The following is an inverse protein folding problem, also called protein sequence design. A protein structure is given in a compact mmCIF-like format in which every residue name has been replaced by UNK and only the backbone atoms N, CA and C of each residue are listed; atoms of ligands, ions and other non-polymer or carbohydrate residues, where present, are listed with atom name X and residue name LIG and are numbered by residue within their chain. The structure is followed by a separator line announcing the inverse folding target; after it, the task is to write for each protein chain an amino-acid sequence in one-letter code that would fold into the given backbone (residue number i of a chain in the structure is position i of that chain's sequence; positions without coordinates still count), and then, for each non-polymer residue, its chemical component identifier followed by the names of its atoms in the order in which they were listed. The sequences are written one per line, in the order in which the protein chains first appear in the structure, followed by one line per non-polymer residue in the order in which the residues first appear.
data_IF_911804775010
#
_entry.id   IF_911804775010
#
_cell.length_a   1.000
_cell.length_b   1.000
_cell.length_c   1.000
_cell.angle_alpha   90.00
_cell.angle_beta   90.00
_cell.angle_gamma   90.00
#
_symmetry.space_group_name_H-M   'P 1'
#
loop_
_entity.id
_entity.type
_entity.pdbx_description
1 polymer ?
#
# COMPACT_ATOMS: atom_id res chain seq x y z
N UNK A 1 -88.27 26.54 -22.89
CA UNK A 1 -86.75 26.36 -22.71
C UNK A 1 -85.49 25.40 -23.38
N UNK A 2 -84.90 26.05 -23.88
CA UNK A 2 -83.75 25.44 -24.64
C UNK A 2 -82.25 24.94 -23.95
N UNK A 3 -81.85 23.52 -23.52
CA UNK A 3 -80.99 23.34 -22.72
C UNK A 3 -79.79 23.20 -23.66
N UNK A 4 -78.83 23.79 -23.20
CA UNK A 4 -77.37 24.06 -23.66
C UNK A 4 -76.57 22.92 -22.81
N UNK A 5 -76.15 21.76 -23.76
CA UNK A 5 -74.62 21.31 -23.24
C UNK A 5 -73.49 21.32 -23.53
N UNK A 6 -73.01 21.46 -22.15
CA UNK A 6 -71.62 21.96 -22.66
C UNK A 6 -70.87 20.64 -22.61
N UNK A 7 -69.56 20.59 -23.78
CA UNK A 7 -68.94 19.66 -23.78
C UNK A 7 -67.67 19.77 -23.43
N UNK A 8 -67.41 19.15 -22.55
CA UNK A 8 -65.73 19.27 -21.81
C UNK A 8 -65.26 18.32 -22.22
N UNK A 9 -64.13 19.13 -23.45
CA UNK A 9 -62.83 18.20 -24.15
C UNK A 9 -61.60 18.56 -22.73
N UNK A 10 -61.83 16.81 -22.38
CA UNK A 10 -60.49 16.55 -21.70
C UNK A 10 -59.29 16.49 -22.54
N UNK A 11 -58.39 17.29 -22.92
CA UNK A 11 -56.57 17.91 -23.21
C UNK A 11 -56.00 16.22 -22.35
N UNK A 12 -55.60 15.10 -23.06
CA UNK A 12 -54.73 14.59 -22.46
C UNK A 12 -53.42 14.86 -23.12
N UNK A 13 -52.42 15.30 -22.04
CA UNK A 13 -50.92 15.56 -22.55
C UNK A 13 -50.47 14.32 -21.94
N UNK A 14 -49.73 13.88 -22.91
CA UNK A 14 -48.95 12.36 -22.88
C UNK A 14 -47.78 13.21 -22.70
N UNK A 15 -47.38 12.91 -21.63
CA UNK A 15 -45.79 13.51 -21.61
C UNK A 15 -44.76 12.27 -22.05
N UNK A 16 -44.32 13.15 -23.07
CA UNK A 16 -42.76 12.66 -23.62
C UNK A 16 -41.91 12.30 -22.07
N UNK A 17 -42.05 10.72 -21.88
CA UNK A 17 -40.63 10.66 -21.31
C UNK A 17 -39.27 10.57 -22.14
N UNK A 18 -38.67 11.20 -21.88
CA UNK A 18 -37.40 11.35 -22.23
C UNK A 18 -36.66 10.18 -22.10
N UNK A 19 -35.86 9.23 -22.62
CA UNK A 19 -34.88 8.44 -21.93
C UNK A 19 -33.99 9.27 -21.36
N UNK A 20 -33.63 9.03 -20.46
CA UNK A 20 -32.31 9.60 -19.82
C UNK A 20 -30.78 9.11 -20.57
N UNK A 21 -30.21 9.68 -21.14
CA UNK A 21 -29.21 9.60 -21.87
C UNK A 21 -28.44 8.89 -20.57
N UNK A 22 -28.27 7.36 -20.51
CA UNK A 22 -26.77 6.66 -19.46
C UNK A 22 -26.05 7.76 -19.93
N UNK A 23 -25.36 8.73 -19.26
CA UNK A 23 -24.18 9.51 -18.91
C UNK A 23 -22.96 8.73 -19.54
N UNK A 24 -21.74 8.59 -20.39
CA UNK A 24 -21.02 7.56 -20.87
C UNK A 24 -19.97 7.47 -19.50
N UNK A 25 -19.86 6.19 -19.16
CA UNK A 25 -19.17 5.39 -17.84
C UNK A 25 -17.94 6.37 -17.92
N UNK A 26 -17.72 6.78 -16.56
CA UNK A 26 -15.81 7.33 -16.11
C UNK A 26 -15.02 6.26 -16.65
N UNK A 27 -14.11 6.26 -17.18
CA UNK A 27 -12.92 5.52 -17.69
C UNK A 27 -11.68 5.78 -17.19
N UNK A 28 -11.51 4.77 -15.98
CA UNK A 28 -10.24 4.87 -14.84
C UNK A 28 -9.33 3.74 -15.67
N UNK A 29 -7.92 4.23 -15.76
CA UNK A 29 -6.62 3.56 -15.95
C UNK A 29 -5.94 3.23 -14.98
N UNK A 30 -5.09 1.99 -14.49
CA UNK A 30 -4.32 1.65 -13.92
C UNK A 30 -2.75 1.20 -14.93
N UNK A 31 -1.76 1.67 -14.31
CA UNK A 31 -0.17 1.13 -14.69
C UNK A 31 0.15 0.39 -13.62
N UNK A 32 0.54 -1.04 -13.60
CA UNK A 32 1.11 -1.99 -12.77
C UNK A 32 2.88 -2.24 -12.94
N UNK A 33 3.53 -2.09 -11.81
CA UNK A 33 4.69 -2.34 -12.30
C UNK A 33 5.27 -3.98 -12.33
N UNK A 34 4.30 -4.97 -11.78
CA UNK A 34 4.81 -6.18 -11.56
C UNK A 34 3.12 -6.54 -12.32
N UNK A 35 3.41 -8.26 -12.20
CA UNK A 35 2.26 -8.77 -12.84
C UNK A 35 1.07 -8.72 -11.79
N UNK A 36 -0.26 -8.97 -11.71
CA UNK A 36 -1.11 -9.48 -10.54
C UNK A 36 -0.89 -10.05 -9.54
N UNK A 37 -0.18 -11.22 -10.23
CA UNK A 37 -0.34 -12.79 -10.08
C UNK A 37 -1.08 -13.18 -8.76
N UNK A 38 -0.72 -13.47 -7.86
CA UNK A 38 -1.52 -14.41 -6.70
C UNK A 38 -1.61 -13.26 -5.24
N UNK A 39 -0.80 -12.57 -4.79
CA UNK A 39 -0.58 -11.80 -3.96
C UNK A 39 0.53 -10.68 -3.93
N UNK A 40 0.52 -9.86 -3.02
CA UNK A 40 1.74 -8.58 -3.19
C UNK A 40 0.90 -7.47 -3.56
N UNK A 41 1.43 -6.49 -3.59
CA UNK A 41 1.38 -5.22 -4.30
C UNK A 41 0.53 -4.78 -5.64
N UNK A 42 0.86 -5.37 -6.28
CA UNK A 42 -0.08 -5.18 -7.55
C UNK A 42 -1.27 -5.74 -7.72
N UNK A 43 -1.64 -6.73 -6.75
CA UNK A 43 -2.32 -7.56 -6.73
C UNK A 43 -3.84 -7.09 -5.82
N UNK A 44 -2.78 -6.12 -4.73
CA UNK A 44 -4.03 -5.34 -3.77
C UNK A 44 -4.16 -4.38 -4.46
N UNK A 45 -3.64 -3.86 -5.60
CA UNK A 45 -3.76 -2.86 -6.14
C UNK A 45 -5.47 -3.19 -7.58
N UNK A 46 -5.37 -4.44 -7.85
CA UNK A 46 -5.77 -5.30 -9.04
C UNK A 46 -7.75 -5.67 -8.09
N UNK A 47 -7.12 -5.43 -6.97
CA UNK A 47 -8.19 -6.41 -6.15
C UNK A 47 -9.18 -5.08 -5.65
N UNK A 48 -8.27 -3.74 -5.55
CA UNK A 48 -9.27 -2.74 -5.35
C UNK A 48 -9.76 -1.89 -6.64
N UNK A 49 -9.45 -1.99 -7.98
CA UNK A 49 -9.76 -1.78 -8.80
C UNK A 49 -10.70 -3.23 -9.27
N UNK A 50 -11.07 -4.15 -9.38
CA UNK A 50 -12.27 -5.25 -9.29
C UNK A 50 -12.91 -4.68 -7.96
N UNK A 51 -12.76 -3.94 -6.95
CA UNK A 51 -14.01 -3.60 -6.01
C UNK A 51 -14.30 -2.26 -6.80
N UNK A 52 -13.63 -1.43 -7.07
CA UNK A 52 -14.25 -0.22 -7.70
C UNK A 52 -15.40 -0.92 -8.89
N UNK A 53 -15.03 -2.14 -9.63
CA UNK A 53 -15.71 -1.81 -11.08
C UNK A 53 -17.34 -2.78 -9.87
N UNK A 54 -17.24 -3.33 -8.54
CA UNK A 54 -18.63 -3.84 -8.29
C UNK A 54 -18.95 -2.86 -7.28
N UNK A 55 -18.91 -1.57 -6.88
CA UNK A 55 -19.06 -0.27 -6.39
C UNK A 55 -19.84 0.01 -7.38
N UNK A 56 -19.45 0.72 -8.63
CA UNK A 56 -19.53 1.57 -9.80
C UNK A 56 -20.79 1.08 -11.14
N UNK A 57 -20.58 -0.70 -10.99
CA UNK A 57 -21.18 -1.27 -12.30
C UNK A 57 -20.89 -0.65 -13.16
N UNK A 58 -21.89 -0.81 -14.05
CA UNK A 58 -21.48 0.11 -15.69
C UNK A 58 -21.42 1.65 -15.18
N UNK A 59 -21.44 2.65 -14.51
CA UNK A 59 -21.18 3.68 -14.71
C UNK A 59 -19.35 4.14 -14.36
N UNK A 60 -18.36 2.62 -14.39
CA UNK A 60 -17.31 2.77 -14.52
C UNK A 60 -16.49 1.80 -15.77
N UNK A 61 -15.85 2.14 -16.44
CA UNK A 61 -15.04 1.25 -17.10
C UNK A 61 -13.51 1.37 -16.70
N UNK A 62 -13.14 0.32 -16.10
CA UNK A 62 -11.82 0.24 -16.03
C UNK A 62 -10.41 -0.56 -16.99
N UNK A 63 -9.04 -0.20 -17.41
CA UNK A 63 -8.11 -0.93 -17.82
C UNK A 63 -6.96 -0.52 -17.20
N UNK A 64 -6.12 -1.58 -17.19
CA UNK A 64 -5.12 -1.82 -16.61
C UNK A 64 -3.89 -2.48 -17.71
N UNK A 65 -2.54 -1.83 -17.60
CA UNK A 65 -1.63 -2.70 -18.23
C UNK A 65 -0.75 -3.03 -17.06
N UNK A 66 -0.15 -4.42 -16.82
CA UNK A 66 0.53 -5.14 -16.14
C UNK A 66 2.16 -5.11 -16.90
N UNK A 67 3.24 -5.11 -15.53
CA UNK A 67 4.23 -5.01 -16.54
C UNK A 67 5.18 -4.46 -16.56
N UNK A 68 4.94 -2.92 -16.46
CA UNK A 68 5.25 -1.67 -16.83
C UNK A 68 6.29 -0.99 -16.29
N UNK A 69 7.59 -1.14 -17.06
CA UNK A 69 9.01 -0.36 -16.55
C UNK A 69 8.78 1.26 -16.20
N UNK A 70 9.76 1.69 -15.59
CA UNK A 70 9.92 3.07 -15.41
C UNK A 70 10.08 3.82 -16.82
N UNK A 71 10.50 5.18 -16.89
CA UNK A 71 10.21 5.79 -17.85
C UNK A 71 9.64 5.59 -19.09
N UNK A 72 10.53 5.60 -20.54
CA UNK A 72 9.69 5.68 -21.48
C UNK A 72 8.50 4.52 -21.92
N UNK A 73 8.67 3.44 -21.30
CA UNK A 73 7.64 2.81 -21.25
C UNK A 73 5.98 3.25 -20.59
N UNK A 74 6.30 3.92 -19.02
CA UNK A 74 5.23 3.97 -18.22
C UNK A 74 4.56 5.53 -18.99
N UNK A 75 5.42 6.24 -19.38
CA UNK A 75 5.13 7.33 -20.36
C UNK A 75 3.77 7.17 -21.45
N UNK A 76 4.66 5.83 -22.42
CA UNK A 76 4.00 5.53 -23.42
C UNK A 76 2.96 4.95 -23.35
N UNK A 77 2.71 4.38 -22.01
CA UNK A 77 1.17 3.71 -21.58
C UNK A 77 0.22 4.64 -21.10
N UNK A 78 0.69 5.31 -20.36
CA UNK A 78 -0.29 6.13 -19.61
C UNK A 78 -0.82 7.37 -21.01
N UNK A 79 -0.03 7.84 -21.41
CA UNK A 79 -0.35 9.07 -22.75
C UNK A 79 -1.36 7.74 -23.58
N UNK A 80 -1.07 6.51 -23.96
CA UNK A 80 -2.41 5.67 -24.43
C UNK A 80 -3.69 5.86 -23.64
N UNK A 81 -3.70 5.68 -22.43
CA UNK A 81 -5.04 5.72 -21.84
C UNK A 81 -5.30 6.84 -21.93
N UNK A 82 -4.29 8.38 -21.69
CA UNK A 82 -5.05 9.53 -22.13
C UNK A 82 -5.64 10.07 -23.33
N UNK A 83 -5.40 9.40 -24.48
CA UNK A 83 -5.47 9.30 -25.86
C UNK A 83 -6.81 8.84 -26.07
N UNK A 84 -7.14 7.84 -25.14
CA UNK A 84 -8.23 6.80 -25.26
C UNK A 84 -9.23 7.44 -24.52
N UNK A 85 -9.25 8.57 -23.92
CA UNK A 85 -10.29 9.21 -23.09
C UNK A 85 -10.58 8.66 -21.45
N UNK A 86 -9.59 8.40 -20.96
CA UNK A 86 -9.26 7.85 -19.86
C UNK A 86 -9.41 9.27 -19.31
N UNK A 87 -10.49 9.46 -18.37
CA UNK A 87 -10.83 10.29 -16.84
C UNK A 87 -10.02 10.43 -15.78
N UNK A 88 -9.30 9.40 -15.05
CA UNK A 88 -8.45 9.23 -13.99
C UNK A 88 -7.14 8.09 -14.30
N UNK A 89 -6.19 8.40 -14.36
CA UNK A 89 -5.36 6.94 -14.72
C UNK A 89 -3.96 7.19 -13.18
N UNK A 90 -4.05 5.73 -12.68
CA UNK A 90 -3.98 5.30 -11.23
C UNK A 90 -2.06 4.80 -11.67
N UNK A 91 -1.42 5.58 -11.63
CA UNK A 91 0.35 5.11 -11.73
C UNK A 91 1.00 4.44 -10.10
N UNK A 92 0.64 3.01 -9.83
CA UNK A 92 0.90 2.41 -8.74
C UNK A 92 2.12 2.00 -8.57
N UNK A 93 3.09 2.68 -8.93
CA UNK A 93 4.84 2.56 -8.06
C UNK A 93 5.37 3.69 -8.00
N UNK A 94 6.24 3.80 -6.42
CA UNK A 94 6.93 4.78 -6.78
C UNK A 94 8.06 5.52 -7.51
N UNK A 95 8.57 4.75 -8.39
CA UNK A 95 9.65 5.02 -9.53
C UNK A 95 8.87 5.66 -10.56
N UNK A 96 7.47 5.66 -10.76
CA UNK A 96 6.57 6.60 -11.67
C UNK A 96 6.23 7.95 -11.60
N UNK A 97 6.94 8.40 -10.91
CA UNK A 97 6.52 10.13 -10.61
C UNK A 97 7.13 10.77 -11.23
N UNK A 98 8.40 10.81 -11.64
CA UNK A 98 8.65 11.41 -13.20
C UNK A 98 7.92 11.45 -14.45
N UNK A 99 7.55 10.19 -14.39
CA UNK A 99 7.16 9.58 -15.70
C UNK A 99 5.25 10.21 -15.67
N UNK A 100 4.49 9.98 -14.79
CA UNK A 100 3.53 10.68 -14.36
C UNK A 100 3.24 11.97 -14.71
N UNK A 101 4.20 12.53 -13.95
CA UNK A 101 4.15 14.33 -14.15
C UNK A 101 4.41 14.72 -15.41
N UNK A 102 5.51 14.23 -16.08
CA UNK A 102 5.38 14.13 -17.82
C UNK A 102 4.63 13.90 -18.57
N UNK A 103 3.50 13.10 -18.11
CA UNK A 103 2.69 12.81 -18.93
C UNK A 103 1.72 13.48 -18.32
N UNK A 104 1.03 13.90 -17.26
CA UNK A 104 -0.14 14.84 -17.01
C UNK A 104 0.27 16.08 -17.24
N UNK A 105 1.22 16.64 -17.68
CA UNK A 105 1.53 18.09 -17.84
C UNK A 105 0.98 18.43 -19.61
N UNK A 106 1.16 17.29 -19.78
CA UNK A 106 0.50 16.88 -21.84
C UNK A 106 -1.00 16.61 -21.68
N UNK A 107 -1.62 16.42 -20.62
CA UNK A 107 -3.13 15.77 -20.61
C UNK A 107 -3.79 16.85 -19.19
N UNK A 108 -3.99 17.92 -19.64
CA UNK A 108 -4.55 18.57 -18.25
C UNK A 108 -5.90 18.41 -17.74
N UNK A 109 -6.49 17.58 -18.44
CA UNK A 109 -8.11 17.41 -18.41
C UNK A 109 -8.20 15.80 -17.57
N UNK A 110 -6.62 15.43 -17.69
CA UNK A 110 -6.85 13.71 -16.86
C UNK A 110 -6.49 13.79 -15.44
N UNK A 111 -6.96 13.55 -14.47
CA UNK A 111 -6.66 13.13 -13.51
C UNK A 111 -5.67 11.89 -13.13
N UNK A 112 -4.62 12.28 -12.67
CA UNK A 112 -3.91 11.54 -12.33
C UNK A 112 -3.54 11.04 -10.56
N UNK A 113 -3.41 9.92 -10.28
CA UNK A 113 -2.85 9.32 -8.58
C UNK A 113 -1.82 8.62 -8.78
N UNK A 114 -0.83 9.15 -8.20
CA UNK A 114 0.50 8.51 -8.52
C UNK A 114 0.99 7.69 -6.66
N UNK A 115 0.46 6.70 -6.62
CA UNK A 115 0.94 5.78 -5.36
C UNK A 115 2.53 5.45 -4.66
N UNK A 116 2.78 6.00 -3.34
CA UNK A 116 4.29 6.30 -3.04
C UNK A 116 4.50 7.49 -3.62
N UNK A 117 3.80 8.50 -4.08
CA UNK A 117 4.31 9.55 -5.03
C UNK A 117 4.87 10.65 -4.07
N UNK A 118 5.99 11.02 -4.36
CA UNK A 118 6.75 12.35 -4.17
C UNK A 118 7.01 13.65 -4.85
N UNK A 119 6.96 12.92 -5.89
CA UNK A 119 6.62 14.47 -6.70
C UNK A 119 5.32 15.21 -7.37
N UNK A 120 5.31 16.28 -7.51
CA UNK A 120 3.73 17.05 -7.97
C UNK A 120 4.10 18.25 -8.32
N UNK A 121 4.55 18.45 -9.50
CA UNK A 121 5.01 19.57 -10.35
C UNK A 121 3.58 20.38 -11.11
N UNK A 122 2.38 19.96 -11.39
CA UNK A 122 1.37 19.89 -11.95
C UNK A 122 0.16 19.90 -11.04
N UNK A 123 -1.04 20.71 -11.47
CA UNK A 123 -2.31 20.76 -10.67
C UNK A 123 -3.07 19.49 -11.08
N UNK A 124 -3.06 19.12 -11.81
CA UNK A 124 -3.89 17.64 -11.99
C UNK A 124 -3.21 16.09 -11.42
N UNK A 125 -1.99 16.11 -10.93
CA UNK A 125 -1.37 15.16 -10.21
C UNK A 125 -1.75 15.11 -8.70
N UNK A 126 -1.88 13.97 -8.07
CA UNK A 126 -2.64 14.18 -6.81
C UNK A 126 -1.22 12.71 -5.90
N UNK A 127 -0.90 12.99 -4.54
CA UNK A 127 0.09 11.74 -4.43
C UNK A 127 -1.08 11.21 -3.37
N UNK A 128 -0.64 10.01 -2.92
CA UNK A 128 -1.20 9.07 -1.80
C UNK A 128 0.00 7.78 -1.73
N UNK A 129 -0.16 8.19 -0.50
CA UNK A 129 0.90 6.75 0.23
C UNK A 129 -0.07 6.04 1.53
N UNK A 130 0.42 4.75 1.88
CA UNK A 130 0.23 4.39 3.34
C UNK A 130 0.88 4.70 4.41
N UNK A 131 1.00 4.77 5.56
CA UNK A 131 1.89 4.61 6.23
C UNK A 131 2.05 2.94 6.85
N UNK A 132 3.00 2.15 6.01
CA UNK A 132 3.18 0.72 6.29
C UNK A 132 3.86 0.40 7.89
N UNK A 133 4.73 1.43 8.09
CA UNK A 133 5.68 1.65 8.96
C UNK A 133 4.92 0.88 10.87
N UNK A 134 3.70 1.87 10.28
CA UNK A 134 2.91 1.63 11.19
C UNK A 134 2.48 -0.32 11.73
N UNK A 135 2.17 -0.26 10.40
CA UNK A 135 2.15 -1.94 10.62
C UNK A 135 3.46 -2.98 10.77
N UNK A 136 4.77 -2.25 10.33
CA UNK A 136 5.98 -2.88 10.75
C UNK A 136 6.07 -2.98 11.93
N UNK A 137 6.14 -1.57 12.36
CA UNK A 137 5.94 -1.55 14.21
C UNK A 137 5.09 -2.85 14.99
N UNK A 138 4.21 -2.88 14.51
CA UNK A 138 3.31 -4.09 15.23
C UNK A 138 4.42 -5.41 14.73
N UNK A 139 3.95 -5.56 13.49
CA UNK A 139 4.90 -6.84 13.29
C UNK A 139 6.58 -6.89 13.72
N UNK A 140 6.82 -6.39 13.88
CA UNK A 140 8.29 -6.32 15.28
C UNK A 140 8.27 -6.66 16.26
N UNK A 141 7.09 -5.85 16.85
CA UNK A 141 6.65 -6.54 17.96
C UNK A 141 6.83 -7.73 18.57
N UNK A 142 5.87 -8.50 17.46
CA UNK A 142 5.18 -9.89 17.33
C UNK A 142 6.44 -10.64 17.35
N UNK A 143 7.38 -10.36 16.11
CA UNK A 143 8.50 -10.98 16.13
C UNK A 143 9.55 -10.94 17.14
N UNK A 144 9.54 -9.63 17.83
CA UNK A 144 10.88 -9.83 18.92
C UNK A 144 10.48 -10.82 20.19
N UNK A 145 8.73 -11.05 19.87
CA UNK A 145 8.20 -12.00 21.65
C UNK A 145 8.74 -13.43 20.73
N UNK A 146 8.33 -13.76 19.87
CA UNK A 146 7.95 -15.08 19.72
C UNK A 146 9.52 -15.93 18.95
N UNK A 147 10.85 -15.07 18.25
CA UNK A 147 11.76 -15.54 18.08
C UNK A 147 12.71 -16.09 18.74
N UNK A 148 12.90 -17.13 18.46
CA UNK A 148 14.10 -18.22 19.85
C UNK A 148 15.53 -18.35 19.10
N UNK A 149 15.70 -17.53 18.36
CA UNK A 149 17.51 -17.50 17.68
C UNK A 149 17.44 -16.40 18.26
N UNK A 150 16.67 -14.84 18.38
CA UNK A 150 17.23 -13.77 18.41
C UNK A 150 17.31 -13.23 16.96
N UNK A 151 17.00 -13.91 15.41
CA UNK A 151 17.66 -13.30 14.14
C UNK A 151 16.53 -13.23 13.73
N UNK A 152 16.08 -12.25 13.22
CA UNK A 152 14.77 -11.72 11.98
C UNK A 152 15.57 -11.66 11.09
N UNK A 153 15.16 -12.81 9.57
CA UNK A 153 15.62 -11.94 8.33
C UNK A 153 14.23 -10.91 7.53
N UNK A 154 14.68 -9.95 6.89
CA UNK A 154 14.29 -8.68 6.22
C UNK A 154 14.63 -9.04 5.13
N UNK A 155 14.02 -9.09 3.83
CA UNK A 155 13.78 -9.06 2.70
C UNK A 155 13.36 -7.51 2.27
N UNK A 156 14.91 -7.00 1.47
CA UNK A 156 14.20 -5.64 1.37
C UNK A 156 14.23 -5.71 -0.06
N UNK A 157 13.38 -4.35 -1.05
CA UNK A 157 13.14 -4.35 -1.68
C UNK A 157 14.04 -3.27 -2.93
N UNK A 158 14.56 -1.92 -2.39
CA UNK A 158 14.97 -0.96 -3.20
C UNK A 158 15.30 -0.37 -1.76
N UNK A 159 16.87 0.10 -1.40
CA UNK A 159 16.64 1.14 -0.46
C UNK A 159 16.23 2.72 -0.26
N UNK A 160 14.73 2.47 -0.90
CA UNK A 160 14.30 4.09 -0.66
C UNK A 160 13.95 4.42 0.75
N UNK A 161 13.52 5.60 0.89
CA UNK A 161 12.99 6.12 2.51
C UNK A 161 11.68 5.11 3.22
N UNK A 162 10.72 4.41 2.36
CA UNK A 162 9.71 3.97 2.59
C UNK A 162 10.02 2.45 2.92
N UNK A 163 10.94 1.57 2.29
CA UNK A 163 11.61 0.58 3.22
C UNK A 163 12.58 0.79 4.05
N UNK A 164 13.38 1.37 4.12
CA UNK A 164 14.45 1.87 5.31
C UNK A 164 13.51 2.05 6.60
N UNK A 165 12.86 3.16 6.72
CA UNK A 165 11.50 3.21 8.02
C UNK A 165 11.20 1.89 8.32
N UNK A 166 10.41 1.37 7.08
CA UNK A 166 9.88 0.04 7.44
C UNK A 166 10.37 -1.08 8.29
N UNK A 167 12.17 -1.03 8.13
CA UNK A 167 12.92 -1.97 8.57
C UNK A 167 13.01 -1.63 9.80
N UNK A 168 13.28 0.26 9.91
CA UNK A 168 13.57 0.91 11.42
C UNK A 168 12.48 0.55 12.25
N UNK A 169 11.18 0.71 12.12
CA UNK A 169 10.06 0.62 12.75
C UNK A 169 10.12 -0.91 12.81
N UNK A 170 10.30 -1.92 12.40
CA UNK A 170 9.96 -3.36 13.03
C UNK A 170 11.02 -3.81 13.65
N UNK A 171 12.42 -3.01 13.51
CA UNK A 171 13.55 -3.80 14.14
C UNK A 171 13.27 -2.46 16.17
N UNK A 172 12.93 -1.31 16.13
CA UNK A 172 12.84 -0.67 17.14
C UNK A 172 12.14 -1.15 17.98
N UNK A 173 10.81 -1.58 17.71
CA UNK A 173 9.67 -2.64 18.46
C UNK A 173 10.14 -4.21 18.70
N UNK A 174 11.11 -5.04 17.93
CA UNK A 174 11.35 -6.12 17.93
C UNK A 174 12.38 -5.89 19.06
N UNK A 175 12.87 -5.20 18.98
CA UNK A 175 14.33 -4.71 20.23
C UNK A 175 13.83 -3.91 21.10
N UNK A 176 12.43 -3.29 21.68
CA UNK A 176 11.83 -3.11 22.60
C UNK A 176 11.41 -4.24 23.86
N UNK A 177 11.01 -5.35 22.72
CA UNK A 177 11.04 -6.37 23.54
C UNK A 177 11.28 -7.41 23.26
N UNK A 178 12.84 -7.57 23.09
CA UNK A 178 13.80 -8.24 22.94
C UNK A 178 15.30 -7.72 22.61
N UNK A 179 15.86 -7.28 24.09
CA UNK A 179 17.38 -6.47 23.69
C UNK A 179 18.15 -7.33 22.73
N UNK A 180 18.25 -8.89 22.80
CA UNK A 180 19.13 -9.35 21.73
C UNK A 180 18.74 -9.98 20.42
N UNK A 181 18.18 -9.02 19.88
CA UNK A 181 17.43 -8.94 18.86
C UNK A 181 18.29 -8.54 17.85
N UNK A 182 18.79 -9.17 16.78
CA UNK A 182 19.63 -8.90 15.18
C UNK A 182 18.39 -8.96 14.14
N UNK A 183 18.68 -7.46 13.54
CA UNK A 183 18.03 -8.04 12.11
C UNK A 183 19.22 -8.21 10.94
N UNK A 184 18.53 -9.28 10.42
CA UNK A 184 19.52 -9.79 8.97
C UNK A 184 18.78 -9.22 7.90
N UNK A 185 19.42 -8.38 6.83
CA UNK A 185 18.87 -7.42 5.73
C UNK A 185 19.12 -8.09 4.68
N UNK A 186 18.62 -8.48 3.85
CA UNK A 186 18.95 -8.81 2.17
C UNK A 186 18.46 -7.85 1.33
N UNK A 187 19.24 -7.34 0.62
CA UNK A 187 18.38 -6.14 -0.33
C UNK A 187 18.03 -7.09 -2.31
N UNK A 188 17.14 -7.35 -2.55
CA UNK A 188 16.47 -7.75 -3.30
C UNK A 188 16.67 -6.54 -4.78
N UNK A 189 16.93 -5.20 -5.02
CA UNK A 189 16.70 -4.72 -5.94
C UNK A 189 15.57 -5.21 -6.68
N UNK A 190 14.95 -5.78 -6.63
CA UNK A 190 13.33 -5.93 -7.04
C UNK A 190 12.16 -5.95 -6.27
N UNK A 191 11.07 -5.75 -6.89
CA UNK A 191 9.66 -5.62 -5.90
C UNK A 191 9.22 -6.88 -6.27
N UNK A 192 9.36 -7.75 -7.29
CA UNK A 192 8.59 -8.87 -7.41
C UNK A 192 10.40 -9.67 -8.73
N UNK A 193 10.46 -10.43 -7.85
CA UNK A 193 11.36 -11.95 -8.56
C UNK A 193 10.79 -12.81 -7.13
N UNK A 194 10.38 -14.20 -7.77
CA UNK A 194 10.28 -15.08 -6.97
C UNK A 194 11.39 -15.56 -6.80
N UNK A 195 12.48 -15.94 -7.49
CA UNK A 195 13.59 -16.37 -7.65
C UNK A 195 14.58 -16.16 -6.41
N UNK A 196 14.61 -14.52 -7.01
CA UNK A 196 15.76 -14.01 -5.81
C UNK A 196 14.93 -14.17 -4.51
N UNK A 197 13.84 -13.92 -4.51
CA UNK A 197 13.02 -13.59 -2.65
C UNK A 197 13.18 -15.10 -2.65
N UNK A 198 12.99 -16.28 -2.99
CA UNK A 198 13.42 -17.39 -2.75
C UNK A 198 14.93 -17.29 -1.88
N UNK A 199 16.26 -16.86 -2.63
CA UNK A 199 17.23 -17.25 -2.44
C UNK A 199 17.11 -16.12 -1.42
N UNK A 200 17.18 -15.01 -0.99
CA UNK A 200 17.06 -14.23 0.15
C UNK A 200 16.46 -14.86 1.20
N UNK A 201 15.65 -15.51 1.29
CA UNK A 201 14.83 -16.22 2.54
C UNK A 201 16.14 -17.28 2.28
N UNK A 202 16.34 -18.34 2.36
CA UNK A 202 17.01 -19.49 2.42
C UNK A 202 18.50 -18.80 2.99
N UNK A 203 19.10 -17.44 2.61
CA UNK A 203 20.43 -17.02 2.78
C UNK A 203 20.21 -16.54 4.06
N UNK A 204 19.04 -16.05 4.76
CA UNK A 204 18.77 -15.62 5.57
C UNK A 204 18.64 -16.57 7.02
N UNK A 205 17.77 -17.63 6.14
CA UNK A 205 17.49 -19.01 6.96
C UNK A 205 18.47 -19.74 7.45
N UNK A 206 19.83 -19.87 6.44
CA UNK A 206 20.93 -20.42 6.70
C UNK A 206 21.72 -19.29 7.61
N UNK A 207 21.55 -18.16 7.97
CA UNK A 207 22.24 -16.59 9.03
C UNK A 207 21.78 -17.06 10.33
N UNK A 208 20.69 -17.95 10.33
CA UNK A 208 20.34 -18.77 11.60
C UNK A 208 18.63 -17.64 11.73
N UNK A 209 17.92 -16.68 10.72
CA UNK A 209 16.90 -16.90 11.18
C UNK A 209 15.62 -17.66 11.12
N UNK A 210 14.93 -17.31 12.25
CA UNK A 210 13.41 -18.03 11.97
C UNK A 210 12.47 -17.36 12.53
N UNK A 211 12.29 -16.07 11.72
CA UNK A 211 11.07 -15.11 11.29
C UNK A 211 11.55 -14.80 10.32
N UNK A 212 11.29 -14.80 9.28
CA UNK A 212 11.17 -13.90 8.13
C UNK A 212 10.08 -12.93 8.11
N UNK A 213 11.03 -11.34 7.52
CA UNK A 213 9.74 -10.43 6.79
C UNK A 213 10.22 -9.92 5.71
N UNK A 214 9.56 -9.72 4.92
CA UNK A 214 9.40 -9.01 3.42
C UNK A 214 8.78 -7.52 3.35
N UNK A 215 9.51 -7.10 2.11
CA UNK A 215 9.01 -5.82 1.59
C UNK A 215 9.18 -6.07 -0.27
N UNK A 216 8.80 -7.26 -0.21
CA UNK A 216 8.69 -8.15 -1.87
C UNK A 216 7.52 -8.41 -2.01
N UNK A 217 7.57 -8.51 -3.36
CA UNK A 217 5.62 -8.90 -3.12
C UNK A 217 5.22 -10.70 -3.44
N UNK A 218 6.53 -11.28 -3.94
CA UNK A 218 6.16 -13.24 -3.75
C UNK A 218 5.80 -13.82 -2.95
N UNK A 219 5.33 -14.46 -3.29
CA UNK A 219 4.72 -15.51 -2.19
C UNK A 219 5.86 -16.61 -1.70
N UNK A 220 7.03 -16.51 -2.26
CA UNK A 220 7.65 -17.18 -2.24
C UNK A 220 8.84 -17.27 -0.79
N UNK A 221 9.27 -16.38 -0.20
CA UNK A 221 9.58 -16.26 1.51
C UNK A 221 8.35 -16.73 1.83
N UNK A 222 6.99 -16.71 2.29
CA UNK A 222 6.20 -17.39 3.43
C UNK A 222 6.44 -19.07 2.63
N UNK A 223 6.73 -18.77 1.61
CA UNK A 223 6.68 -20.92 1.71
C UNK A 223 7.84 -21.24 1.70
N UNK A 224 8.70 -21.13 1.70
CA UNK A 224 9.96 -21.12 2.39
C UNK A 224 10.03 -21.43 3.46
N UNK A 225 9.44 -20.60 4.30
CA UNK A 225 9.07 -20.47 5.76
C UNK A 225 8.47 -21.69 6.24
N UNK A 226 7.43 -21.72 5.57
CA UNK A 226 6.73 -23.26 5.54
C UNK A 226 7.23 -24.40 5.71
N UNK A 227 7.98 -24.51 4.15
CA UNK A 227 8.73 -25.59 3.69
C UNK A 227 9.84 -26.19 5.24
N UNK A 228 10.45 -24.77 5.54
CA UNK A 228 12.18 -25.07 6.68
C UNK A 228 11.33 -24.69 8.24
N UNK A 229 9.56 -24.74 8.38
CA UNK A 229 8.80 -24.77 9.69
C UNK A 229 9.69 -23.47 10.47
N UNK A 230 9.66 -22.53 9.89
CA UNK A 230 9.85 -21.37 10.70
C UNK A 230 8.77 -20.37 10.17
N UNK A 231 8.73 -19.21 11.01
CA UNK A 231 7.41 -18.34 10.81
C UNK A 231 8.15 -17.35 9.95
N UNK A 232 6.83 -16.92 9.14
CA UNK A 232 7.00 -15.43 8.17
C UNK A 232 5.70 -14.56 8.52
N UNK A 233 6.33 -13.45 7.91
CA UNK A 233 5.29 -12.29 7.65
C UNK A 233 5.07 -12.18 6.21
N UNK A 234 3.51 -12.12 5.68
CA UNK A 234 3.26 -11.72 4.56
C UNK A 234 3.39 -10.30 4.53
N UNK A 235 3.54 -9.63 2.92
CA UNK A 235 3.53 -8.59 2.53
C UNK A 235 2.29 -8.14 1.50
N UNK A 236 1.82 -6.53 1.91
CA UNK A 236 0.65 -6.36 1.16
C UNK A 236 -0.94 -6.66 0.91
N UNK A 237 -0.77 -8.15 1.15
CA UNK A 237 -1.89 -9.04 1.28
C UNK A 237 -2.05 -10.36 2.32
N UNK A 238 -3.37 -11.25 2.47
CA UNK A 238 -3.05 -12.68 3.47
C UNK A 238 -2.77 -13.31 2.69
N UNK A 239 -1.57 -13.50 2.87
CA UNK A 239 -0.68 -14.73 1.97
C UNK A 239 -0.72 -16.08 3.10
N UNK A 240 -1.68 -16.30 4.24
CA UNK A 240 -1.94 -17.14 4.68
C UNK A 240 -2.32 -18.73 3.91
N UNK A 241 -2.84 -18.98 2.39
CA UNK A 241 -3.11 -20.06 1.92
C UNK A 241 -1.56 -20.37 1.49
N UNK A 242 -0.04 -19.69 1.28
CA UNK A 242 0.21 -20.19 1.02
C UNK A 242 1.68 -21.12 1.67
N UNK A 243 1.10 -20.45 3.17
CA UNK A 243 1.94 -20.63 4.84
C UNK A 243 1.23 -21.06 5.63
N UNK A 244 -0.06 -21.75 5.68
CA UNK A 244 -1.24 -21.88 6.99
C UNK A 244 -0.51 -22.10 8.23
N UNK A 245 0.62 -22.62 8.16
CA UNK A 245 1.30 -22.92 9.81
C UNK A 245 2.55 -22.10 9.59
N UNK A 246 2.91 -21.46 9.08
CA UNK A 246 3.95 -20.41 9.32
C UNK A 246 3.80 -19.02 8.98
N UNK A 247 2.53 -18.59 8.05
CA UNK A 247 2.20 -17.12 8.15
C UNK A 247 1.50 -17.19 9.55
N UNK A 248 2.40 -15.54 10.14
CA UNK A 248 1.95 -15.44 11.27
C UNK A 248 0.82 -14.03 11.29
N UNK A 249 1.01 -13.33 10.35
CA UNK A 249 -0.11 -12.40 9.82
C UNK A 249 0.52 -11.49 8.41
N UNK A 250 0.08 -10.47 8.24
CA UNK A 250 0.57 -9.93 7.27
C UNK A 250 -0.15 -8.49 7.75
N UNK A 251 0.62 -7.16 7.01
CA UNK A 251 0.18 -6.21 6.61
C UNK A 251 -0.57 -5.80 5.23
N UNK A 252 -1.72 -5.28 5.14
CA UNK A 252 -2.36 -5.26 4.38
C UNK A 252 -2.95 -3.88 3.92
N UNK A 253 -2.62 -3.82 2.27
CA UNK A 253 -2.49 -2.93 2.10
C UNK A 253 -4.14 -2.49 0.88
N UNK A 254 -4.75 -1.24 1.72
CA UNK A 254 -6.38 -1.34 1.64
C UNK A 254 -6.32 -0.59 0.94
N UNK A 255 -6.61 -0.28 -0.69
CA UNK A 255 -6.76 0.86 -1.82
C UNK A 255 -7.89 1.15 -2.01
N UNK A 256 -9.36 0.16 -2.05
CA UNK A 256 -10.32 0.29 -2.54
C UNK A 256 -11.33 1.53 -1.79
N UNK A 257 -11.23 1.73 -0.64
CA UNK A 257 -11.54 2.86 -0.29
C UNK A 257 -11.19 4.71 -0.63
N UNK A 258 -9.96 4.51 -1.40
CA UNK A 258 -9.28 5.66 -1.55
C UNK A 258 -9.66 5.70 -3.12
N UNK A 259 -9.50 4.95 -3.89
CA UNK A 259 -10.25 4.42 -5.21
C UNK A 259 -11.91 5.03 -5.56
N UNK A 260 -12.38 4.05 -4.54
CA UNK A 260 -13.86 4.58 -4.95
C UNK A 260 -14.01 6.66 -4.39
N UNK A 261 -13.61 6.98 -3.52
CA UNK A 261 -13.62 8.13 -3.38
C UNK A 261 -12.73 9.44 -4.11
N UNK A 262 -11.82 8.72 -4.69
CA UNK A 262 -11.32 9.62 -5.97
C UNK A 262 -12.02 9.22 -7.30
N UNK A 263 -12.18 8.53 -7.72
CA UNK A 263 -13.11 7.91 -9.07
C UNK A 263 -15.00 8.60 -8.52
N UNK A 264 -15.17 8.65 -7.16
CA UNK A 264 -16.66 9.27 -7.57
C UNK A 264 -16.21 10.98 -7.06
N UNK A 265 -15.41 11.71 -7.01
CA UNK A 265 -15.28 12.93 -7.06
C UNK A 265 -14.98 13.61 -8.77
N UNK A 266 -13.81 12.65 -9.41
CA UNK A 266 -14.00 13.08 -11.06
C UNK A 266 -15.32 12.87 -11.17
N UNK A 267 -16.34 11.27 -10.87
CA UNK A 267 -17.96 11.61 -11.37
C UNK A 267 -18.39 12.81 -11.20
N UNK A 268 -18.48 13.81 -10.16
CA UNK A 268 -18.86 14.90 -9.29
C UNK A 268 -18.22 15.83 -9.85
N UNK A 269 -17.67 16.14 -10.66
CA UNK A 269 -16.25 17.22 -11.01
C UNK A 269 -15.95 18.11 -10.18
N UNK A 270 -15.42 17.12 -8.36
CA UNK A 270 -15.32 17.59 -7.47
C UNK A 270 -13.41 17.37 -7.09
N UNK A 271 -13.47 16.34 -8.11
CA UNK A 271 -11.67 16.20 -7.92
C UNK A 271 -10.93 17.06 -8.07
N UNK A 272 -9.84 17.33 -6.88
CA UNK A 272 -8.66 18.31 -6.82
C UNK A 272 -7.64 17.54 -6.33
N UNK A 273 -6.30 18.02 -6.58
CA UNK A 273 -5.14 17.19 -6.62
C UNK A 273 -5.13 17.42 -4.84
N UNK A 274 -4.20 16.43 -4.25
CA UNK A 274 -3.91 15.91 -3.10
C UNK A 274 -2.53 15.38 -2.86
N UNK A 275 -2.62 15.23 -1.87
CA UNK A 275 -1.24 14.43 -0.96
C UNK A 275 -1.64 13.85 0.63
N UNK A 276 -1.81 12.97 -0.07
CA UNK A 276 -2.74 12.07 1.58
C UNK A 276 -1.46 10.51 2.08
N UNK A 277 -1.31 10.60 3.19
CA UNK A 277 -0.28 9.46 3.75
C UNK A 277 -1.06 9.23 5.08
N UNK A 278 -1.69 7.98 4.31
CA UNK A 278 -2.96 7.35 5.34
C UNK A 278 -2.43 6.18 6.20
N UNK A 279 -2.86 5.97 7.50
CA UNK A 279 -2.29 4.70 7.91
C UNK A 279 -3.62 3.71 8.66
N UNK A 280 -2.87 3.33 9.83
CA UNK A 280 -4.12 2.20 10.39
C UNK A 280 -5.55 3.61 10.82
N UNK A 281 -5.63 4.53 11.02
CA UNK A 281 -6.42 5.56 11.60
C UNK A 281 -7.12 5.50 10.07
N UNK A 282 -7.31 5.34 9.48
CA UNK A 282 -7.59 6.16 8.26
C UNK A 282 -7.98 4.30 7.20
N UNK A 283 -7.77 3.40 8.03
CA UNK A 283 -8.23 1.97 7.45
C UNK A 283 -7.29 1.85 6.22
N UNK A 284 -6.67 2.62 5.56
CA UNK A 284 -5.11 2.33 4.07
C UNK A 284 -4.22 1.08 5.02
N UNK A 285 -4.36 1.13 6.02
CA UNK A 285 -3.25 -0.19 6.54
C UNK A 285 -4.14 -0.61 7.22
N UNK A 286 -4.22 -2.06 7.13
CA UNK A 286 -4.65 -3.00 7.68
C UNK A 286 -3.92 -4.76 8.57
N UNK A 287 -4.63 -5.47 9.05
CA UNK A 287 -3.91 -6.78 9.09
C UNK A 287 -4.61 -8.13 8.45
N UNK A 288 -3.62 -8.86 8.48
CA UNK A 288 -4.47 -10.74 8.21
C UNK A 288 -5.12 -10.91 9.35
N UNK A 289 -5.44 -12.08 9.69
CA UNK A 289 -6.17 -13.03 10.52
C UNK A 289 -4.20 -13.15 10.76
N UNK A 290 -4.26 -13.31 12.72
CA UNK A 290 -3.26 -13.75 13.15
C UNK A 290 -3.10 -15.29 13.80
N UNK A 291 -1.99 -15.18 13.43
CA UNK A 291 -1.75 -17.29 13.43
C UNK A 291 -2.55 -17.61 15.06
N UNK A 292 -2.91 -18.64 15.00
CA UNK A 292 -3.07 -19.20 16.27
C UNK A 292 -1.60 -19.80 16.87
N UNK A 293 0.00 -19.62 16.07
CA UNK A 293 1.57 -19.98 16.54
C UNK A 293 1.49 -18.36 17.40
N UNK A 294 0.30 -17.48 17.49
CA UNK A 294 0.97 -16.79 18.05
C UNK A 294 0.61 -16.45 19.67
N UNK A 295 1.03 -16.55 20.79
CA UNK A 295 0.36 -16.66 21.92
C UNK A 295 -0.52 -15.52 22.11
N UNK A 296 -1.79 -15.66 22.95
CA UNK A 296 -2.33 -15.00 23.40
C UNK A 296 -1.45 -13.42 24.06
N UNK A 297 -1.20 -13.76 24.61
CA UNK A 297 -0.10 -12.69 25.51
C UNK A 297 -0.06 -11.49 24.37
N UNK A 298 0.86 -11.82 23.35
CA UNK A 298 1.64 -11.60 22.13
C UNK A 298 0.76 -10.57 21.51
N UNK A 299 -0.88 -11.82 21.21
CA UNK A 299 -1.60 -11.28 20.15
C UNK A 299 -2.72 -9.99 20.87
N UNK A 300 -2.64 -9.93 22.67
CA UNK A 300 -3.26 -8.96 23.09
C UNK A 300 -2.74 -7.62 23.16
N UNK A 301 -1.10 -7.47 23.23
CA UNK A 301 -0.51 -6.56 23.01
C UNK A 301 0.09 -6.12 21.43
N UNK A 302 -0.07 -6.76 20.55
CA UNK A 302 -0.55 -6.50 19.34
C UNK A 302 -1.88 -6.18 18.89
N UNK A 303 -2.77 -5.92 19.59
CA UNK A 303 -4.37 -5.65 19.28
C UNK A 303 -3.77 -4.34 20.36
N UNK A 304 -3.58 -4.57 20.75
CA UNK A 304 -3.84 -3.08 21.88
C UNK A 304 -3.00 -2.07 21.15
N UNK A 305 -1.66 -1.92 20.77
CA UNK A 305 -0.49 -1.24 19.57
C UNK A 305 -1.44 -0.92 18.56
N UNK A 306 -2.05 -1.52 17.94
CA UNK A 306 -2.70 -1.45 16.63
C UNK A 306 -3.94 -0.16 17.17
N UNK A 307 -4.88 -0.53 18.43
CA UNK A 307 -5.92 0.26 18.81
C UNK A 307 -5.12 1.89 19.10
N UNK A 308 -4.19 1.76 19.85
CA UNK A 308 -3.33 3.03 20.41
C UNK A 308 -2.91 3.57 18.93
N UNK A 309 -2.53 3.08 17.81
CA UNK A 309 -1.79 4.34 17.11
C UNK A 309 -3.49 4.03 16.09
N UNK A 310 -4.26 3.65 15.85
CA UNK A 310 -5.46 4.15 15.18
C UNK A 310 -6.27 5.40 16.17
N UNK A 311 -6.00 5.38 17.67
CA UNK A 311 -6.66 6.56 18.37
C UNK A 311 -5.54 7.97 17.58
N UNK A 312 -4.47 7.83 17.57
CA UNK A 312 -2.94 8.77 17.70
C UNK A 312 -2.88 8.45 19.20
N UNK A 313 -2.49 7.97 20.15
CA UNK A 313 -1.88 7.42 21.40
C UNK A 313 -0.47 6.85 21.18
N UNK A 314 -0.11 6.51 20.14
CA UNK A 314 0.96 5.89 20.16
C UNK A 314 1.32 6.11 18.52
N UNK A 315 2.66 6.33 18.30
CA UNK A 315 3.32 6.82 17.46
C UNK A 315 4.84 5.92 17.07
N UNK A 316 4.50 4.87 16.12
CA UNK A 316 6.01 4.11 15.98
C UNK A 316 7.63 4.98 16.35
N UNK A 317 7.57 6.03 15.34
CA UNK A 317 8.99 6.82 16.12
C UNK A 317 8.53 7.88 16.90
N UNK A 318 9.13 7.41 18.18
CA UNK A 318 8.34 8.61 19.43
C UNK A 318 9.88 8.13 20.09
N UNK A 319 10.81 9.27 20.38
CA UNK A 319 12.32 9.24 21.24
C UNK A 319 12.35 8.77 22.40
N UNK A 320 13.49 8.41 23.09
CA UNK A 320 14.63 8.41 22.18
C UNK A 320 15.10 7.71 21.30
N UNK A 321 15.35 8.16 20.08
CA UNK A 321 15.66 7.34 18.74
C UNK A 321 17.37 8.03 18.29
N UNK A 322 18.19 7.12 18.70
CA UNK A 322 19.62 7.42 17.91
C UNK A 322 19.80 6.89 16.13
N UNK A 323 20.54 7.48 15.70
CA UNK A 323 21.15 6.75 14.12
C UNK A 323 21.65 5.93 14.37
N UNK A 324 22.06 5.02 13.41
CA UNK A 324 23.19 4.04 13.60
C UNK A 324 24.68 4.32 14.17
N UNK A 325 24.98 5.64 13.85
CA UNK A 325 26.52 6.14 14.08
C UNK A 325 26.02 6.72 15.39
N UNK A 326 25.03 6.69 16.03
CA UNK A 326 24.72 7.34 17.57
C UNK A 326 24.77 8.33 17.89
N UNK A 327 24.27 9.47 17.00
CA UNK A 327 24.00 10.66 16.70
C UNK A 327 22.61 10.54 17.00
N UNK A 328 22.41 11.33 18.37
CA UNK A 328 21.05 12.28 18.15
C UNK A 328 19.54 12.19 17.37
N UNK A 329 18.61 11.32 17.08
CA UNK A 329 17.72 11.85 16.30
C UNK A 329 16.69 12.42 16.56
N UNK A 330 16.02 11.84 17.34
CA UNK A 330 14.73 12.34 18.52
C UNK A 330 14.73 11.99 19.93
N UNK A 331 14.80 13.13 20.56
CA UNK A 331 14.60 13.38 22.18
C UNK A 331 13.62 12.48 22.16
N UNK A 332 13.77 12.40 24.24
CA UNK A 332 13.11 11.44 25.01
C UNK A 332 11.43 12.29 24.11
N UNK A 333 10.32 11.76 23.65
CA UNK A 333 8.61 11.91 23.76
C UNK A 333 8.66 13.05 22.47
N UNK A 334 9.98 12.90 21.99
CA UNK A 334 9.40 13.70 20.62
C UNK A 334 9.11 12.44 19.39
N UNK A 335 8.49 12.70 18.73
CA UNK A 335 7.25 12.05 17.52
C UNK A 335 8.39 12.69 16.34
N UNK A 336 8.58 11.91 15.46
CA UNK A 336 9.51 12.00 13.97
C UNK A 336 8.21 12.96 13.46
N UNK A 337 8.90 14.13 12.55
CA UNK A 337 7.69 15.13 11.74
C UNK A 337 7.97 14.28 10.51
N UNK A 338 6.55 13.89 9.77
CA UNK A 338 6.70 13.21 8.52
C UNK A 338 7.52 13.39 7.26
N UNK A 339 8.02 14.60 7.11
CA UNK A 339 9.35 15.22 6.26
C UNK A 339 10.67 14.47 6.28
N UNK A 340 11.00 13.77 7.97
CA UNK A 340 12.16 13.14 8.43
C UNK A 340 11.89 11.89 8.31
N UNK A 341 10.92 11.20 7.92
CA UNK A 341 10.36 9.92 7.97
C UNK A 341 10.53 9.72 6.07
N UNK A 342 9.68 10.46 5.46
CA UNK A 342 9.55 10.77 3.79
C UNK A 342 10.68 10.76 3.01
N UNK A 343 11.88 11.45 3.76
CA UNK A 343 13.52 11.53 3.56
C UNK A 343 14.67 10.62 3.88
N UNK A 344 13.84 9.44 5.17
CA UNK A 344 14.82 8.54 5.87
C UNK A 344 15.52 7.68 5.07
N UNK A 345 16.92 8.06 5.40
CA UNK A 345 18.20 7.25 4.41
C UNK A 345 19.17 6.47 5.28
N UNK A 346 18.57 6.30 6.49
CA UNK A 346 19.68 6.02 7.58
C UNK A 346 18.92 4.72 8.36
N UNK A 347 19.92 3.90 8.85
CA UNK A 347 19.69 3.00 9.84
C UNK A 347 19.32 3.61 11.29
N UNK A 348 18.63 3.10 12.68
CA UNK A 348 18.53 3.55 13.59
C UNK A 348 19.61 2.69 14.32
N UNK A 349 19.85 3.54 15.64
CA UNK A 349 21.35 2.58 16.42
C UNK A 349 20.84 1.01 16.78
N UNK A 350 21.71 0.41 16.36
CA UNK A 350 21.77 -1.41 17.14
C UNK A 350 21.22 -1.78 15.62
N UNK A 351 20.99 -1.09 14.17
CA UNK A 351 20.97 -2.51 13.38
C UNK A 351 22.38 -2.38 13.02
N UNK A 352 22.71 -3.43 12.10
CA UNK A 352 23.90 -4.34 11.78
C UNK A 352 23.79 -3.86 10.08
N UNK A 353 24.84 -3.74 9.59
CA UNK A 353 25.05 -3.29 8.19
C UNK A 353 24.76 -2.00 7.90
N UNK A 354 24.76 -1.51 6.03
CA UNK A 354 24.82 -0.44 6.29
C UNK A 354 23.74 -0.13 4.98
N UNK A 355 22.44 1.23 4.69
CA UNK A 355 22.14 1.41 4.22
C UNK A 355 22.51 1.38 2.66
N UNK A 356 22.05 0.50 1.93
CA UNK A 356 23.31 0.21 0.32
C UNK A 356 22.67 1.84 -0.46
N UNK A 357 23.87 2.63 -1.48
CA UNK A 357 23.91 3.47 -1.66
C UNK A 357 22.94 3.64 -3.49
#
# INVERSE_FOLDING_TARGET
MKRRTLLASAALVAGLAMPAMADDPTKVGFIYIGPVGDHGWTFTHDEARKALEEHFGDAVETAYVENVNYGPDAERVMTQMALSGTDIIFSTSFGYGPDTNNVAARFPDVAFEHATGYIQEVPNVSLYNARFYEGRAVIGHIAGKMTETNIIGYIASFPIPEVIMGINAAYLHAKAVNPDVQFRVVWAYSWYDPAQEAAAAEALIEQGADILMQHTDSTAPVTIAQDRGIYAFGQASDMTAFAPESHLTAILDVWAPYYIDRVQAVKDGTWEAGNVWHGIVDGMVGFAPMNDAIPEDVRTEAEAMIEAIAAGEYHPFTGPINRQDGTPWLAEGETAPDGDLLTMDFYVEGMTGEVPN
#
